data_IF_522953441756
#
_entry.id   IF_522953441756
#
_cell.length_a   1.000
_cell.length_b   1.000
_cell.length_c   1.000
_cell.angle_alpha   90.00
_cell.angle_beta   90.00
_cell.angle_gamma   90.00
#
_symmetry.space_group_name_H-M   'P 1'
#
loop_
_entity.id
_entity.type
_entity.pdbx_description
1 polymer ?
#
# COMPACT_ATOMS: atom_id res chain seq x y z
N UNK A 1 -54.32 25.45 36.66
CA UNK A 1 -52.96 25.73 36.80
C UNK A 1 -52.45 25.05 35.95
N UNK A 2 -52.19 25.04 34.81
CA UNK A 2 -51.26 23.88 33.68
C UNK A 2 -50.03 24.18 33.93
N UNK A 3 -49.49 22.99 34.24
CA UNK A 3 -47.85 22.84 33.91
C UNK A 3 -47.44 22.70 33.00
N UNK A 4 -46.87 23.38 31.95
CA UNK A 4 -46.22 22.80 31.17
C UNK A 4 -44.73 22.53 31.34
N UNK A 5 -44.71 20.81 31.52
CA UNK A 5 -43.51 20.06 31.04
C UNK A 5 -42.60 20.75 30.23
N UNK A 6 -41.08 21.34 30.24
CA UNK A 6 -40.56 22.01 29.35
C UNK A 6 -40.13 20.07 28.56
N UNK A 7 -40.79 19.51 27.74
CA UNK A 7 -39.96 18.32 27.04
C UNK A 7 -38.63 18.69 26.38
N UNK A 8 -37.89 18.44 27.32
CA UNK A 8 -36.23 18.66 27.07
C UNK A 8 -36.06 17.53 26.28
N UNK A 9 -36.09 18.67 25.23
CA UNK A 9 -35.57 17.39 23.63
C UNK A 9 -34.11 17.34 23.70
N UNK A 10 -33.80 15.97 24.29
CA UNK A 10 -32.52 15.58 23.89
C UNK A 10 -31.99 15.23 22.84
N UNK A 11 -31.57 16.25 22.01
CA UNK A 11 -31.06 16.45 21.40
C UNK A 11 -29.65 15.21 21.23
N UNK A 12 -29.68 14.33 21.09
CA UNK A 12 -28.62 13.21 20.69
C UNK A 12 -27.60 13.49 19.47
N UNK A 13 -27.01 14.78 19.81
CA UNK A 13 -25.92 14.60 18.90
C UNK A 13 -25.12 13.70 18.85
N UNK A 14 -25.34 12.83 17.60
CA UNK A 14 -24.67 11.87 17.35
C UNK A 14 -23.92 12.01 16.80
N UNK A 15 -22.32 12.27 17.29
CA UNK A 15 -20.98 12.64 16.89
C UNK A 15 -20.42 11.55 16.24
N UNK A 16 -20.76 11.31 14.73
CA UNK A 16 -20.32 10.75 13.87
C UNK A 16 -18.64 11.10 13.42
N UNK A 17 -18.15 10.36 14.72
CA UNK A 17 -16.08 10.57 14.72
C UNK A 17 -16.41 9.51 13.37
N UNK A 18 -15.78 10.60 12.68
CA UNK A 18 -15.16 9.90 11.29
C UNK A 18 -14.02 9.40 11.82
N UNK A 19 -13.40 8.16 11.85
CA UNK A 19 -12.50 7.19 12.01
C UNK A 19 -11.69 8.21 10.80
N UNK A 20 -10.01 8.90 10.62
CA UNK A 20 -9.87 9.03 10.08
C UNK A 20 -9.17 7.95 9.21
N UNK A 21 -9.57 7.82 8.19
CA UNK A 21 -9.04 6.77 6.84
C UNK A 21 -7.88 6.48 7.27
N UNK A 22 -7.56 5.17 7.67
CA UNK A 22 -5.80 4.65 8.25
C UNK A 22 -5.13 4.73 6.57
N UNK A 23 -4.83 5.66 6.55
CA UNK A 23 -3.04 6.27 5.20
C UNK A 23 -2.81 4.57 4.99
N UNK A 24 -2.46 3.28 5.88
CA UNK A 24 -2.18 2.22 5.68
C UNK A 24 -2.81 1.46 4.63
N UNK A 25 -4.36 1.83 4.77
CA UNK A 25 -5.04 1.11 3.79
C UNK A 25 -5.15 1.58 2.22
N UNK A 26 -4.46 2.50 2.40
CA UNK A 26 -4.41 3.16 0.78
C UNK A 26 -3.66 2.51 -0.10
N UNK A 27 -2.76 2.19 0.39
CA UNK A 27 -1.28 1.03 -0.44
C UNK A 27 -1.97 -0.04 -0.77
N UNK A 28 -3.16 -0.71 0.09
CA UNK A 28 -3.70 -2.31 0.05
C UNK A 28 -4.36 -2.44 -1.54
N UNK A 29 -3.92 -3.43 -2.35
CA UNK A 29 -4.54 -4.18 -3.24
C UNK A 29 -3.29 -4.57 -4.07
N UNK A 30 -3.51 -4.62 -5.45
CA UNK A 30 -2.67 -5.23 -6.89
C UNK A 30 -2.04 -3.70 -7.49
N UNK A 31 -0.81 -3.86 -7.63
CA UNK A 31 0.09 -3.39 -8.05
C UNK A 31 1.00 -4.18 -9.54
N UNK A 32 0.68 -2.90 -10.49
CA UNK A 32 1.49 -3.46 -11.48
C UNK A 32 3.00 -2.62 -12.10
N UNK A 33 3.90 -3.28 -12.33
CA UNK A 33 5.16 -2.39 -12.24
C UNK A 33 4.91 -1.96 -13.67
N UNK A 34 6.01 -0.79 -13.64
CA UNK A 34 5.96 0.24 -14.76
C UNK A 34 6.35 -0.29 -15.86
N UNK A 35 7.54 -1.48 -16.21
CA UNK A 35 8.01 -1.33 -16.98
C UNK A 35 8.14 -2.99 -17.06
N UNK A 36 7.82 -3.46 -16.10
CA UNK A 36 8.31 -5.10 -15.92
C UNK A 36 6.90 -5.66 -15.97
N UNK A 37 6.60 -7.07 -16.67
CA UNK A 37 5.69 -7.83 -16.50
C UNK A 37 5.80 -8.47 -14.87
N UNK A 38 5.34 -7.39 -13.74
CA UNK A 38 5.14 -7.65 -12.68
C UNK A 38 4.60 -7.32 -11.88
N UNK A 39 3.80 -8.38 -11.17
CA UNK A 39 2.36 -7.56 -10.04
C UNK A 39 2.66 -8.34 -8.66
N UNK A 40 2.36 -7.27 -7.85
CA UNK A 40 2.30 -7.68 -6.78
C UNK A 40 1.27 -7.15 -5.54
N UNK A 41 0.62 -8.09 -4.42
CA UNK A 41 -0.06 -7.38 -3.89
C UNK A 41 0.51 -6.97 -2.12
N UNK A 42 0.20 -5.25 -2.31
CA UNK A 42 0.33 -5.10 -0.85
C UNK A 42 -0.87 -5.28 -0.05
N UNK A 43 -0.44 -5.57 1.46
CA UNK A 43 -0.67 -6.41 2.17
C UNK A 43 -0.78 -5.31 3.75
N UNK A 44 -0.83 -3.45 3.94
CA UNK A 44 -0.88 -2.92 4.94
C UNK A 44 -0.60 -3.81 6.07
N UNK A 45 -1.88 -4.19 6.65
CA UNK A 45 -2.35 -5.07 7.52
C UNK A 45 -1.33 -5.84 8.13
N UNK A 46 -0.81 -6.44 7.05
CA UNK A 46 0.39 -7.56 7.74
C UNK A 46 1.86 -6.79 7.09
N UNK A 47 2.19 -5.29 7.06
CA UNK A 47 3.23 -4.85 6.76
C UNK A 47 3.99 -5.52 5.48
N UNK A 48 3.76 -6.15 4.55
CA UNK A 48 4.02 -6.94 3.43
C UNK A 48 3.65 -6.67 2.54
N UNK A 49 4.33 -6.67 1.59
CA UNK A 49 4.38 -7.10 -0.24
C UNK A 49 4.79 -8.26 -0.79
N UNK A 50 3.47 -9.10 -1.53
CA UNK A 50 3.63 -10.30 -2.01
C UNK A 50 4.16 -10.47 -3.36
N UNK A 51 4.69 -11.30 -4.28
CA UNK A 51 4.66 -11.30 -5.49
C UNK A 51 3.78 -11.81 -6.04
N UNK A 52 2.40 -11.76 -6.87
CA UNK A 52 1.80 -12.29 -7.16
C UNK A 52 2.17 -13.10 -8.70
N UNK A 53 2.92 -11.96 -9.66
CA UNK A 53 3.13 -12.78 -10.70
C UNK A 53 4.36 -12.48 -11.21
N UNK A 54 5.26 -12.58 -11.84
CA UNK A 54 6.67 -12.31 -12.33
C UNK A 54 6.94 -13.05 -13.87
N UNK A 55 6.97 -13.19 -14.97
CA UNK A 55 7.15 -13.21 -15.87
C UNK A 55 8.42 -13.42 -16.50
N UNK A 56 9.30 -12.81 -15.86
CA UNK A 56 10.54 -12.83 -16.16
C UNK A 56 11.30 -13.12 -14.56
N UNK A 57 10.86 -13.91 -13.53
CA UNK A 57 11.36 -14.71 -13.25
C UNK A 57 10.15 -15.77 -12.45
N UNK A 58 9.62 -16.60 -13.02
CA UNK A 58 7.89 -16.94 -12.19
C UNK A 58 8.56 -17.82 -11.07
N UNK A 59 9.46 -18.24 -11.01
CA UNK A 59 10.19 -18.56 -9.55
C UNK A 59 9.91 -18.31 -7.94
N UNK A 60 9.98 -16.62 -8.58
CA UNK A 60 9.73 -15.76 -7.27
C UNK A 60 8.26 -15.52 -7.16
N UNK A 61 7.17 -16.29 -7.32
CA UNK A 61 5.82 -15.31 -6.93
C UNK A 61 5.44 -16.40 -5.91
N UNK A 62 5.05 -15.70 -4.77
CA UNK A 62 4.70 -15.71 -3.42
C UNK A 62 6.07 -15.22 -2.61
N UNK A 63 7.19 -14.84 -3.01
CA UNK A 63 8.09 -14.22 -2.60
C UNK A 63 7.67 -12.61 -2.26
N UNK A 64 8.18 -12.08 -0.85
CA UNK A 64 7.51 -10.87 0.29
C UNK A 64 8.72 -9.80 -0.68
N UNK A 65 8.40 -9.44 -1.46
CA UNK A 65 8.82 -8.21 -2.00
C UNK A 65 9.13 -6.80 -0.99
N UNK A 66 8.06 -6.96 -0.23
CA UNK A 66 8.67 -5.63 0.86
C UNK A 66 8.36 -6.82 2.11
N UNK A 67 8.79 -5.24 3.15
CA UNK A 67 8.72 -6.49 4.72
C UNK A 67 8.45 -4.81 5.62
N UNK A 68 8.03 -5.53 6.75
CA UNK A 68 8.24 -4.14 7.80
C UNK A 68 7.60 -2.42 7.38
N UNK A 69 6.28 -3.05 6.63
CA UNK A 69 5.96 -1.68 5.93
C UNK A 69 5.28 -0.88 7.15
N UNK A 70 5.96 0.34 7.32
CA UNK A 70 5.34 1.40 8.67
C UNK A 70 4.90 2.69 7.95
N UNK A 71 3.76 3.56 7.93
CA UNK A 71 3.29 4.70 7.97
C UNK A 71 4.52 5.66 8.34
N UNK A 72 4.60 6.40 7.38
CA UNK A 72 5.60 7.57 8.27
C UNK A 72 4.64 9.11 8.82
N UNK A 73 5.49 9.53 9.58
CA UNK A 73 4.62 10.96 9.66
C UNK A 73 4.78 11.97 8.59
N UNK A 74 4.58 11.36 7.02
CA UNK A 74 4.49 12.47 6.38
C UNK A 74 3.49 11.78 5.63
N UNK A 75 2.06 12.33 5.17
CA UNK A 75 1.14 11.81 4.24
C UNK A 75 1.48 11.35 3.13
N UNK A 76 0.88 10.46 3.15
CA UNK A 76 0.96 9.60 1.70
C UNK A 76 2.48 8.87 1.57
N UNK A 77 2.99 8.69 2.72
CA UNK A 77 4.17 7.73 2.56
C UNK A 77 4.54 6.96 3.63
N UNK A 78 5.31 6.09 3.69
CA UNK A 78 6.01 4.94 4.35
C UNK A 78 6.75 4.37 4.38
N UNK A 79 7.87 4.14 5.32
CA UNK A 79 8.95 3.32 5.28
C UNK A 79 8.99 1.72 5.23
N UNK A 80 9.46 0.94 4.64
CA UNK A 80 10.02 -0.43 4.58
C UNK A 80 10.98 -1.13 4.07
N UNK A 81 11.31 -2.14 3.87
CA UNK A 81 12.42 -3.04 3.93
C UNK A 81 11.88 -3.42 2.47
N UNK A 82 12.85 -2.72 0.97
CA UNK A 82 12.46 -3.67 -0.27
C UNK A 82 13.34 -4.44 -0.98
N UNK A 83 13.35 -5.66 -1.06
CA UNK A 83 14.23 -6.57 -1.59
C UNK A 83 14.79 -6.17 -3.17
N UNK A 84 15.92 -5.41 -3.08
CA UNK A 84 17.01 -5.13 -4.69
C UNK A 84 17.20 -6.13 -5.24
N UNK A 85 16.57 -6.75 -6.05
CA UNK A 85 16.94 -8.22 -7.15
C UNK A 85 18.10 -8.10 -7.21
N UNK A 86 18.74 -7.04 -7.76
CA UNK A 86 20.38 -6.82 -8.23
C UNK A 86 21.18 -7.08 -7.05
N UNK A 87 20.89 -6.85 -5.90
CA UNK A 87 21.91 -7.10 -4.48
C UNK A 87 21.82 -8.15 -4.27
N UNK A 88 20.40 -9.06 -4.42
CA UNK A 88 20.28 -10.00 -3.69
C UNK A 88 19.83 -9.96 -2.15
N UNK A 89 19.61 -8.68 -1.46
CA UNK A 89 19.43 -8.23 0.04
C UNK A 89 17.96 -7.09 -0.33
N UNK A 90 17.39 -7.38 1.32
CA UNK A 90 16.62 -6.00 1.51
C UNK A 90 17.26 -5.21 1.69
N UNK A 91 16.56 -3.72 1.53
CA UNK A 91 17.08 -2.63 1.52
C UNK A 91 16.03 -1.94 1.86
N UNK A 92 16.22 -0.53 2.84
CA UNK A 92 15.58 0.29 3.11
C UNK A 92 14.75 1.29 2.23
N UNK A 93 13.70 1.47 1.82
CA UNK A 93 12.91 2.61 1.05
C UNK A 93 12.15 3.42 1.74
N UNK A 94 11.64 4.33 1.04
CA UNK A 94 10.35 5.07 1.36
C UNK A 94 9.48 4.75 0.16
N UNK A 95 8.09 4.73 0.47
CA UNK A 95 6.87 4.27 -0.33
C UNK A 95 6.04 5.22 -0.26
N UNK A 96 5.30 6.17 -1.40
CA UNK A 96 4.91 7.47 -1.84
C UNK A 96 3.57 6.82 -2.26
N UNK A 97 2.69 7.43 -2.18
CA UNK A 97 1.77 7.13 -3.13
C UNK A 97 1.80 8.91 -4.23
N UNK A 98 2.00 8.77 -5.08
CA UNK A 98 1.70 10.12 -5.43
C UNK A 98 0.41 10.85 -6.07
N UNK A 99 -0.08 9.76 -6.57
CA UNK A 99 -1.81 9.51 -6.77
C UNK A 99 -2.50 8.22 -6.39
N UNK A 100 -3.93 8.03 -6.07
CA UNK A 100 -4.57 7.12 -5.46
C UNK A 100 -3.93 5.38 -6.44
N UNK A 101 -3.38 5.92 -7.80
CA UNK A 101 -3.05 4.95 -8.78
C UNK A 101 -1.83 4.87 -9.21
N UNK A 102 -1.04 5.20 -8.37
CA UNK A 102 0.50 5.64 -8.69
C UNK A 102 1.39 5.05 -7.15
N UNK A 103 2.28 4.20 -6.97
CA UNK A 103 3.31 4.36 -6.51
C UNK A 103 4.30 4.35 -6.37
N UNK A 104 5.43 4.95 -5.65
CA UNK A 104 6.37 4.85 -5.69
C UNK A 104 7.52 4.39 -4.83
N UNK A 105 8.39 3.74 -5.04
CA UNK A 105 9.10 2.62 -3.99
C UNK A 105 10.75 4.11 -4.52
N UNK A 106 11.19 4.11 -3.59
CA UNK A 106 12.83 4.67 -3.52
C UNK A 106 13.27 4.36 -2.48
N UNK A 107 14.41 3.74 -3.06
CA UNK A 107 15.71 2.70 -2.93
C UNK A 107 16.88 3.05 -2.24
N UNK A 108 17.78 3.66 -1.61
CA UNK A 108 19.06 4.19 -1.27
C UNK A 108 19.84 2.84 -1.48
N UNK A 109 20.50 3.35 -2.61
CA UNK A 109 21.78 1.98 -2.96
C UNK A 109 22.90 3.28 -2.81
N UNK A 110 23.93 3.17 -2.03
CA UNK A 110 24.93 4.09 -1.62
C UNK A 110 24.62 5.68 -1.74
N UNK A 111 25.39 6.46 -2.45
CA UNK A 111 25.13 7.77 -2.85
C UNK A 111 24.34 7.95 -3.90
N UNK A 112 23.65 6.63 -4.52
CA UNK A 112 22.21 6.86 -5.39
C UNK A 112 20.68 6.40 -5.02
N UNK A 113 19.84 7.36 -5.60
CA UNK A 113 18.44 7.01 -5.05
C UNK A 113 18.09 6.11 -6.50
N UNK A 114 17.32 4.99 -6.07
CA UNK A 114 16.39 4.65 -7.08
C UNK A 114 15.05 4.13 -7.26
N UNK A 115 14.17 5.17 -8.22
CA UNK A 115 12.91 4.69 -7.80
C UNK A 115 12.52 3.80 -8.86
N UNK A 116 11.16 2.86 -8.35
CA UNK A 116 10.15 1.99 -9.33
C UNK A 116 9.33 2.52 -8.78
N UNK A 117 8.50 2.84 -10.15
CA UNK A 117 7.06 3.04 -10.26
C UNK A 117 5.93 2.00 -10.48
N UNK A 118 4.73 2.07 -9.58
CA UNK A 118 3.58 0.97 -9.60
C UNK A 118 2.72 1.76 -10.25
N UNK A 119 1.57 1.03 -11.12
CA UNK A 119 0.14 1.36 -11.10
C UNK A 119 -0.63 0.56 -10.16
N UNK A 120 -1.84 1.19 -9.94
CA UNK A 120 -2.52 0.30 -9.23
C UNK A 120 -3.74 -0.26 -10.27
N UNK A 121 -3.73 -1.46 -9.95
CA UNK A 121 -5.02 -2.60 -11.21
C UNK A 121 -5.88 -3.29 -10.31
N UNK A 122 -6.97 -3.48 -11.10
CA UNK A 122 -8.00 -3.91 -10.12
C UNK A 122 -8.19 -5.39 -10.02
N UNK A 123 -6.79 -6.55 -11.01
CA UNK A 123 -6.70 -7.86 -11.10
C UNK A 123 -5.57 -7.52 -11.61
N UNK A 124 -4.95 -8.88 -11.07
CA UNK A 124 -3.66 -9.60 -11.89
C UNK A 124 -4.18 -10.72 -12.83
N UNK A 125 -3.73 -10.18 -14.24
CA UNK A 125 -4.06 -10.94 -15.12
C UNK A 125 -3.36 -12.37 -15.07
N UNK A 126 -3.99 -13.71 -15.80
CA UNK A 126 -3.77 -14.83 -15.69
C UNK A 126 -2.48 -14.66 -15.79
N UNK A 127 -0.93 -15.90 -15.90
CA UNK A 127 -0.06 -15.70 -16.49
C UNK A 127 -0.16 -16.72 -17.84
N UNK A 128 0.77 -15.80 -19.46
CA UNK A 128 0.13 -16.44 -20.09
C UNK A 128 0.13 -17.98 -20.44
N UNK A 129 0.55 -18.81 -19.92
CA UNK A 129 0.87 -20.22 -19.47
C UNK A 129 -0.52 -21.04 -18.57
N UNK A 130 -1.02 -20.30 -18.22
CA UNK A 130 -1.86 -20.61 -17.17
C UNK A 130 -3.60 -21.12 -18.21
N UNK A 131 -3.08 -21.58 -19.45
CA UNK A 131 -4.32 -22.16 -19.93
C UNK A 131 -4.61 -23.99 -19.84
#
# INVERSE_FOLDING_TARGET
>A
MTRLLPTLLLLMLSAMIALPGHAENELAGYWQHESDPVWIEMQPETGQGVMLRNDNMPDRVGFLVVTDLEASDDLNAWSAQVFAARLGEYRKADITLSTDDRMVFTVKVGFMRRSVEWRRVSEVPPAPNDE
#
